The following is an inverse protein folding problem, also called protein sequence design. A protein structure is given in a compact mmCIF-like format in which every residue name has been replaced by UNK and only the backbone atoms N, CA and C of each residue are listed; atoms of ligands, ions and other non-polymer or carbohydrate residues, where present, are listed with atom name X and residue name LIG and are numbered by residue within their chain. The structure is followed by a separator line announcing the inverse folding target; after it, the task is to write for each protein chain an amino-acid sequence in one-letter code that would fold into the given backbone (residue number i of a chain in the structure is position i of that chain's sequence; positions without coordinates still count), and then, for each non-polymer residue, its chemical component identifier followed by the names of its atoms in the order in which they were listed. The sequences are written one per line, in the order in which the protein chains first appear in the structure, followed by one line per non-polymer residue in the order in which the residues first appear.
data_IF_361352552159
#
_entry.id   IF_361352552159
#
_cell.length_a   1.000
_cell.length_b   1.000
_cell.length_c   1.000
_cell.angle_alpha   90.00
_cell.angle_beta   90.00
_cell.angle_gamma   90.00
#
_symmetry.space_group_name_H-M   'P 1'
#
loop_
_entity.id
_entity.type
_entity.pdbx_description
1 polymer ?
#
# COMPACT_ATOMS: atom_id res chain seq x y z
N UNK A 1 4.01 0.57 2.67
CA UNK A 1 4.45 -0.49 3.63
C UNK A 1 3.94 -0.39 5.11
N UNK A 2 2.61 -0.39 5.27
CA UNK A 2 1.91 -0.56 6.59
C UNK A 2 0.77 -1.65 6.49
N UNK A 3 -0.05 -1.90 7.53
CA UNK A 3 -1.16 -2.92 7.45
C UNK A 3 -2.63 -2.45 7.38
N UNK A 4 -2.91 -1.38 6.62
CA UNK A 4 -4.30 -0.85 6.41
C UNK A 4 -5.12 -1.66 5.33
N UNK A 5 -5.96 -1.04 4.47
CA UNK A 5 -6.77 -1.81 3.47
C UNK A 5 -7.41 -1.08 2.28
N UNK A 6 -6.58 -0.45 1.45
CA UNK A 6 -7.02 0.15 0.15
C UNK A 6 -6.16 -0.34 -1.06
N UNK A 7 -4.86 0.00 -1.12
CA UNK A 7 -3.95 -0.37 -2.25
C UNK A 7 -2.51 -0.80 -1.75
N UNK A 8 -1.46 -0.74 -2.59
CA UNK A 8 -0.06 -1.13 -2.22
C UNK A 8 0.90 0.12 -2.15
N UNK A 9 1.82 0.12 -1.17
CA UNK A 9 2.81 1.22 -0.98
C UNK A 9 4.00 1.16 -1.99
N UNK A 10 4.94 0.20 -1.87
CA UNK A 10 6.12 0.13 -2.79
C UNK A 10 6.55 -1.34 -3.14
N UNK A 11 5.84 -1.94 -4.12
CA UNK A 11 6.19 -3.25 -4.75
C UNK A 11 6.26 -4.50 -3.81
N UNK A 12 5.09 -5.03 -3.41
CA UNK A 12 5.03 -6.20 -2.48
C UNK A 12 5.25 -5.99 -0.96
N UNK A 13 5.74 -4.83 -0.50
CA UNK A 13 6.04 -4.58 0.94
C UNK A 13 4.80 -4.49 1.92
N UNK A 14 3.68 -3.88 1.50
CA UNK A 14 2.43 -3.85 2.30
C UNK A 14 1.31 -3.01 1.66
N UNK A 15 0.67 -2.16 2.48
CA UNK A 15 -0.55 -1.40 2.07
C UNK A 15 -0.35 0.15 1.97
N UNK A 16 -1.31 0.86 1.36
CA UNK A 16 -1.32 2.34 1.25
C UNK A 16 -2.77 2.89 1.17
N UNK A 17 -3.03 4.05 1.79
CA UNK A 17 -4.31 4.82 1.58
C UNK A 17 -4.25 5.71 0.28
N UNK A 18 -3.12 6.41 0.02
CA UNK A 18 -2.87 7.20 -1.22
C UNK A 18 -2.19 6.21 -2.23
N UNK A 19 -2.98 5.80 -3.21
CA UNK A 19 -2.62 4.75 -4.18
C UNK A 19 -1.52 5.10 -5.24
N UNK A 20 -0.37 4.42 -5.11
CA UNK A 20 0.76 4.54 -6.10
C UNK A 20 0.51 3.91 -7.52
N UNK A 21 -0.34 2.88 -7.60
CA UNK A 21 -0.83 2.28 -8.87
C UNK A 21 -2.25 2.80 -9.23
#
# INVERSE_FOLDING_TARGET
CLGIGSCNDFAGCGYAVVCFW
#
